data_IF_439874286673
#
_entry.id   IF_439874286673
#
_cell.length_a   1.000
_cell.length_b   1.000
_cell.length_c   1.000
_cell.angle_alpha   90.00
_cell.angle_beta   90.00
_cell.angle_gamma   90.00
#
_symmetry.space_group_name_H-M   'P 1'
#
loop_
_entity.id
_entity.type
_entity.pdbx_description
1 polymer ?
#
# COMPACT_ATOMS: atom_id res chain seq x y z
N UNK A 1 -11.76 -4.28 16.01
CA UNK A 1 -10.53 -5.06 15.16
C UNK A 1 -10.03 -6.33 15.79
N UNK A 2 -10.24 -6.68 14.83
CA UNK A 2 -9.53 -8.32 15.35
C UNK A 2 -8.45 -8.84 14.40
N UNK A 3 -7.38 -8.83 14.92
CA UNK A 3 -5.54 -9.51 14.75
C UNK A 3 -6.13 -10.96 14.20
N UNK A 4 -5.40 -11.33 13.18
CA UNK A 4 -5.48 -12.86 12.39
C UNK A 4 -4.36 -13.40 12.06
N UNK A 5 -4.05 -14.27 12.15
CA UNK A 5 -2.91 -14.72 10.84
C UNK A 5 -3.92 -15.66 9.86
N UNK A 6 -3.75 -15.88 8.91
CA UNK A 6 -4.42 -16.41 7.57
C UNK A 6 -3.62 -16.91 7.02
N UNK A 7 -3.70 -18.69 6.83
CA UNK A 7 -2.94 -19.75 6.64
C UNK A 7 -2.95 -19.51 5.00
N UNK A 8 -1.76 -19.06 4.20
CA UNK A 8 -2.27 -18.77 2.92
C UNK A 8 -1.13 -20.42 2.25
N UNK A 9 -1.23 -20.92 0.98
CA UNK A 9 -0.01 -21.18 0.34
C UNK A 9 1.42 -20.71 0.89
N UNK A 10 1.57 -19.76 0.28
CA UNK A 10 2.70 -18.72 0.65
C UNK A 10 3.17 -18.90 1.81
N UNK A 11 2.59 -18.86 2.78
CA UNK A 11 2.89 -18.90 4.15
C UNK A 11 1.68 -18.33 4.96
N UNK A 12 2.25 -17.54 6.47
CA UNK A 12 1.11 -17.15 7.41
C UNK A 12 0.80 -15.49 6.83
N UNK A 13 -0.17 -14.75 6.71
CA UNK A 13 -0.18 -13.66 6.52
C UNK A 13 -1.02 -13.07 7.90
N UNK A 14 -0.07 -12.14 8.52
CA UNK A 14 -0.86 -11.38 9.21
C UNK A 14 -1.63 -9.84 8.75
N UNK A 15 -2.81 -10.09 9.06
CA UNK A 15 -3.95 -9.10 9.05
C UNK A 15 -4.79 -8.57 10.50
N UNK A 16 -5.59 -7.85 10.01
CA UNK A 16 -6.27 -7.13 11.11
C UNK A 16 -7.75 -6.81 9.77
N UNK A 17 -9.04 -7.62 10.68
CA UNK A 17 -10.24 -7.06 9.88
C UNK A 17 -11.37 -5.85 10.88
N UNK A 18 -11.64 -5.14 10.43
CA UNK A 18 -12.78 -4.88 10.80
C UNK A 18 -13.51 -4.22 10.15
N UNK A 19 -15.07 -3.91 10.85
CA UNK A 19 -16.21 -3.79 10.05
C UNK A 19 -17.18 -5.05 10.36
N UNK A 20 -18.17 -4.49 9.15
CA UNK A 20 -19.60 -5.30 9.22
C UNK A 20 -18.79 -6.77 9.16
N UNK A 21 -19.38 -8.15 9.06
CA UNK A 21 -18.88 -9.44 8.64
C UNK A 21 -19.52 -9.40 7.53
N UNK A 22 -20.74 -9.08 7.06
CA UNK A 22 -21.94 -8.88 5.76
C UNK A 22 -21.22 -7.84 5.31
N UNK A 23 -20.39 -6.71 5.50
CA UNK A 23 -19.86 -5.45 4.76
C UNK A 23 -19.19 -5.62 3.69
N UNK A 24 -19.70 -5.19 2.66
CA UNK A 24 -18.25 -5.10 1.31
C UNK A 24 -17.31 -5.24 1.89
N UNK A 25 -16.14 -6.44 1.19
CA UNK A 25 -15.03 -6.41 1.52
C UNK A 25 -14.07 -5.40 0.55
N UNK A 26 -13.22 -4.47 1.53
CA UNK A 26 -12.24 -3.53 1.07
C UNK A 26 -10.92 -4.16 2.16
N UNK A 27 -10.44 -4.40 0.62
CA UNK A 27 -8.96 -4.87 0.48
C UNK A 27 -7.82 -3.59 0.65
N UNK A 28 -6.98 -3.25 1.58
CA UNK A 28 -5.82 -2.15 1.59
C UNK A 28 -4.49 -3.12 1.54
N UNK A 29 -3.73 -2.34 -0.05
CA UNK A 29 -2.74 -2.73 -0.01
C UNK A 29 -1.95 -2.18 -0.10
N UNK A 30 -0.41 -2.69 0.92
CA UNK A 30 0.12 -1.39 1.56
C UNK A 30 1.28 -1.65 0.27
N UNK A 31 2.54 0.07 0.36
CA UNK A 31 3.79 -0.39 -0.25
C UNK A 31 4.53 -0.92 0.10
N UNK A 32 5.87 -0.93 -0.41
CA UNK A 32 7.09 -1.70 -0.91
C UNK A 32 7.31 -1.98 0.39
N UNK A 33 7.52 -1.57 1.27
CA UNK A 33 8.05 -1.87 2.87
C UNK A 33 7.02 -1.05 3.86
N UNK A 34 6.03 -0.91 3.58
CA UNK A 34 5.05 -0.82 4.72
C UNK A 34 4.32 -2.20 5.05
N UNK A 35 3.16 -1.84 6.09
CA UNK A 35 2.37 -2.57 6.79
C UNK A 35 1.13 -2.15 7.04
N UNK A 36 0.37 -3.34 7.58
CA UNK A 36 -1.22 -3.11 7.66
C UNK A 36 -1.52 -1.88 8.43
N UNK A 37 -0.97 -0.87 9.19
CA UNK A 37 -0.85 0.43 9.45
C UNK A 37 -0.85 1.65 8.69
N UNK A 38 -0.69 1.39 7.67
CA UNK A 38 -0.01 1.98 6.29
C UNK A 38 -2.10 2.57 5.75
N UNK A 39 -3.12 1.50 6.79
CA UNK A 39 -4.30 2.04 6.08
C UNK A 39 -5.23 2.53 6.95
N UNK A 40 -4.71 2.40 8.54
CA UNK A 40 -5.65 3.37 9.69
C UNK A 40 -6.26 3.77 9.59
N UNK A 41 -6.02 5.33 9.15
CA UNK A 41 -6.73 6.62 8.61
C UNK A 41 -7.52 6.57 7.43
N UNK A 42 -7.18 5.64 6.34
CA UNK A 42 -8.49 5.74 5.18
C UNK A 42 -9.22 4.94 6.34
N UNK A 43 -8.91 3.63 6.36
CA UNK A 43 -10.04 3.27 7.13
C UNK A 43 -10.80 3.30 7.96
N UNK A 44 -10.75 4.15 9.11
CA UNK A 44 -11.30 4.89 10.19
C UNK A 44 -12.35 5.89 9.19
N UNK A 45 -12.05 6.32 7.94
CA UNK A 45 -13.30 7.28 7.18
C UNK A 45 -14.05 6.31 6.50
N UNK A 46 -13.85 4.99 6.84
CA UNK A 46 -14.68 3.96 5.90
C UNK A 46 -16.16 3.65 6.93
N UNK A 47 -17.41 3.51 6.39
CA UNK A 47 -18.53 3.44 7.28
C UNK A 47 -18.41 1.75 7.93
N UNK A 48 -18.36 1.16 8.55
CA UNK A 48 -18.16 -0.13 9.33
C UNK A 48 -19.00 -0.79 9.32
N UNK A 49 -20.65 -0.28 9.09
CA UNK A 49 -21.50 -1.15 9.29
C UNK A 49 -21.89 -1.13 7.23
N UNK A 50 -21.22 -0.63 6.48
CA UNK A 50 -21.15 -1.31 5.15
C UNK A 50 -19.86 -1.56 4.29
N UNK A 51 -18.98 -1.80 5.27
CA UNK A 51 -17.42 -2.22 4.96
C UNK A 51 -17.10 -3.64 6.18
N UNK A 52 -16.74 -4.14 5.06
CA UNK A 52 -15.76 -5.19 6.24
C UNK A 52 -14.00 -4.73 5.80
N UNK A 53 -13.38 -4.20 6.07
CA UNK A 53 -12.15 -3.71 6.02
C UNK A 53 -10.84 -5.01 5.92
N UNK A 54 -9.95 -5.52 5.04
CA UNK A 54 -8.85 -5.73 5.38
C UNK A 54 -7.69 -4.87 5.07
N UNK A 55 -7.04 -4.63 6.13
CA UNK A 55 -5.50 -4.98 5.89
C UNK A 55 -4.46 -5.31 6.65
N UNK A 56 -3.32 -5.86 6.04
CA UNK A 56 -2.70 -7.00 6.06
C UNK A 56 -1.24 -6.89 5.60
N UNK A 57 -0.12 -7.23 6.43
CA UNK A 57 0.75 -7.36 5.96
C UNK A 57 1.32 -8.08 4.82
N UNK A 58 1.96 -7.85 3.79
CA UNK A 58 2.06 -8.32 2.38
C UNK A 58 3.54 -9.41 2.92
N UNK A 59 3.48 -10.51 2.20
CA UNK A 59 4.88 -11.80 2.14
C UNK A 59 5.95 -11.02 2.62
N UNK A 60 6.76 -11.24 3.48
CA UNK A 60 8.31 -10.75 3.82
C UNK A 60 7.83 -9.19 4.70
N UNK A 61 6.89 -8.80 5.09
CA UNK A 61 6.62 -7.60 5.89
C UNK A 61 6.14 -7.83 7.11
N UNK A 62 6.09 -7.41 7.97
CA UNK A 62 5.67 -7.14 9.12
C UNK A 62 5.19 -8.19 9.90
N UNK A 63 4.19 -8.89 10.27
CA UNK A 63 4.19 -10.17 10.81
C UNK A 63 4.24 -11.47 10.15
N UNK A 64 3.66 -10.63 8.66
CA UNK A 64 3.82 -11.85 7.74
C UNK A 64 5.02 -13.36 7.43
N UNK A 65 4.64 -14.42 6.60
CA UNK A 65 6.18 -14.82 7.12
C UNK A 65 6.73 -14.53 6.00
N UNK A 66 7.97 -14.59 6.22
CA UNK A 66 8.99 -14.26 4.80
C UNK A 66 8.93 -15.55 4.01
N UNK A 67 8.89 -15.75 2.88
CA UNK A 67 8.65 -16.71 1.71
C UNK A 67 10.01 -17.63 1.02
N UNK A 68 11.20 -16.43 1.00
CA UNK A 68 12.42 -16.93 0.35
C UNK A 68 12.73 -16.28 -0.69
N UNK A 69 13.90 -16.15 -1.52
CA UNK A 69 14.39 -15.31 -2.33
C UNK A 69 13.50 -16.12 -4.16
N UNK A 70 13.29 -15.21 -4.91
CA UNK A 70 12.30 -15.84 -6.36
C UNK A 70 10.87 -16.06 -5.66
N UNK A 71 9.81 -15.46 -4.93
CA UNK A 71 8.90 -15.57 -4.28
C UNK A 71 7.87 -13.90 -4.28
N UNK A 72 9.01 -12.95 -4.24
CA UNK A 72 8.04 -11.64 -4.41
C UNK A 72 7.63 -11.31 -6.10
N UNK A 73 7.07 -9.74 -6.22
CA UNK A 73 6.93 -9.46 -7.42
C UNK A 73 5.65 -9.20 -7.07
N UNK A 74 5.19 -8.90 -7.74
CA UNK A 74 3.25 -8.23 -8.28
C UNK A 74 2.29 -9.67 -8.38
N UNK A 75 2.71 -10.10 -9.11
CA UNK A 75 1.93 -11.50 -9.36
C UNK A 75 1.91 -12.33 -8.14
N UNK A 76 2.91 -12.66 -7.20
CA UNK A 76 2.86 -13.18 -5.59
C UNK A 76 1.92 -12.58 -4.94
N UNK A 77 2.33 -11.20 -4.44
CA UNK A 77 1.56 -10.69 -4.15
C UNK A 77 0.07 -10.57 -4.38
N UNK A 78 -0.30 -10.56 -6.01
CA UNK A 78 -1.73 -10.36 -6.12
C UNK A 78 -2.33 -11.76 -5.89
N UNK A 79 -1.72 -12.89 -6.26
CA UNK A 79 -2.36 -14.20 -5.44
C UNK A 79 -2.28 -14.09 -4.04
N UNK A 80 -1.82 -13.77 -3.50
CA UNK A 80 -1.95 -13.69 -1.93
C UNK A 80 -3.70 -12.65 -1.56
N UNK A 81 -3.43 -11.24 -2.30
CA UNK A 81 -5.15 -10.78 -2.36
C UNK A 81 -6.07 -11.53 -2.82
N UNK A 82 -5.99 -12.40 -3.86
CA UNK A 82 -6.99 -13.11 -4.01
C UNK A 82 -7.31 -14.27 -3.29
N UNK A 83 -6.00 -14.77 -2.73
CA UNK A 83 -6.70 -16.30 -1.34
C UNK A 83 -6.86 -15.28 -0.40
N UNK A 84 -6.79 -14.36 0.00
CA UNK A 84 -7.56 -13.65 1.25
C UNK A 84 -8.64 -13.56 1.28
N UNK A 85 -8.98 -12.75 0.01
CA UNK A 85 -10.65 -12.56 -0.75
C UNK A 85 -11.06 -13.74 -0.51
N UNK A 86 -11.07 -14.95 -0.93
CA UNK A 86 -11.27 -16.50 -1.01
C UNK A 86 -11.35 -16.76 0.32
N UNK A 87 -10.13 -16.62 1.57
CA UNK A 87 -10.70 -17.09 2.92
C UNK A 87 -11.49 -16.56 3.97
N UNK A 88 -12.04 -15.06 3.34
CA UNK A 88 -12.86 -14.41 3.82
C UNK A 88 -14.28 -14.74 3.10
N UNK A 89 -14.55 -15.82 1.94
CA UNK A 89 -15.64 -15.66 1.20
C UNK A 89 -16.19 -14.77 0.90
N UNK A 90 -15.16 -13.73 0.40
CA UNK A 90 -15.85 -12.68 -0.66
C UNK A 90 -15.34 -13.05 -1.86
N UNK A 91 -17.07 -13.28 -3.03
CA UNK A 91 -16.81 -13.48 -4.12
C UNK A 91 -16.38 -12.18 -4.78
N UNK A 92 -16.96 -10.66 -4.30
CA UNK A 92 -16.73 -9.78 -5.03
C UNK A 92 -15.76 -8.54 -3.56
N UNK A 93 -14.84 -8.20 -4.51
CA UNK A 93 -14.59 -7.18 -3.04
C UNK A 93 -14.07 -5.78 -3.97
N UNK A 94 -13.59 -4.60 -3.17
CA UNK A 94 -12.87 -3.52 -3.47
C UNK A 94 -11.26 -3.32 -2.92
N UNK A 95 -11.00 -2.72 -3.86
CA UNK A 95 -9.22 -2.72 -3.87
C UNK A 95 -8.68 -1.08 -3.55
N UNK A 96 -8.19 -0.91 -2.34
CA UNK A 96 -7.00 0.37 -2.06
C UNK A 96 -5.74 -0.05 -2.34
N UNK A 97 -4.92 0.14 -3.05
CA UNK A 97 -3.56 -0.17 -3.45
C UNK A 97 -3.06 1.50 -3.16
N UNK A 98 -1.88 1.32 -2.25
CA UNK A 98 -0.98 2.86 -2.01
C UNK A 98 0.41 2.71 -2.47
N UNK A 99 0.70 2.53 -3.28
CA UNK A 99 2.34 2.99 -3.92
C UNK A 99 2.20 1.77 -4.66
N UNK A 100 3.22 0.71 -4.61
CA UNK A 100 3.93 -0.78 -4.90
C UNK A 100 2.35 -1.52 -4.76
N UNK A 101 1.61 -1.33 -4.01
CA UNK A 101 0.29 -2.24 -3.41
C UNK A 101 -1.06 -1.22 -4.89
N UNK A 102 -0.62 -0.39 -5.54
CA UNK A 102 -1.46 -0.18 -6.58
C UNK A 102 -1.03 -1.07 -7.79
N UNK A 103 -0.01 -0.75 -7.98
CA UNK A 103 0.50 -1.68 -9.40
C UNK A 103 -0.23 -3.37 -9.21
N UNK A 104 0.08 -3.87 -7.46
CA UNK A 104 -0.69 -4.86 -7.50
C UNK A 104 -1.74 -5.10 -7.47
N UNK A 105 -2.59 -3.97 -6.82
CA UNK A 105 -4.36 -3.56 -7.61
C UNK A 105 -5.14 -3.84 -8.98
N UNK A 106 -3.74 -3.05 -9.57
CA UNK A 106 -4.25 -3.77 -11.18
C UNK A 106 -3.80 -4.83 -11.56
N UNK A 107 -2.64 -5.74 -11.13
CA UNK A 107 -2.64 -7.45 -11.84
C UNK A 107 -3.77 -7.61 -10.74
N UNK A 108 -4.50 -7.72 -9.88
CA UNK A 108 -5.52 -8.39 -9.34
C UNK A 108 -6.77 -7.90 -10.20
N UNK A 109 -6.97 -7.26 -10.79
CA UNK A 109 -7.77 -6.46 -11.50
C UNK A 109 -7.79 -7.31 -13.09
N UNK A 110 -6.54 -7.36 -12.86
CA UNK A 110 -6.33 -8.11 -14.45
C UNK A 110 -6.60 -9.34 -14.70
N UNK A 111 -6.54 -10.27 -13.19
CA UNK A 111 -6.32 -11.81 -13.36
C UNK A 111 -7.77 -11.92 -12.86
N UNK A 112 -8.34 -11.59 -11.78
CA UNK A 112 -9.82 -11.47 -11.72
C UNK A 112 -11.07 -10.26 -11.79
N UNK A 113 -10.96 -9.92 -13.07
CA UNK A 113 -11.90 -8.78 -13.22
C UNK A 113 -13.34 -8.66 -13.20
N UNK A 114 -13.57 -10.06 -13.11
CA UNK A 114 -15.24 -9.93 -12.70
C UNK A 114 -15.68 -10.08 -11.00
N UNK A 115 -14.59 -10.05 -10.01
CA UNK A 115 -14.13 -10.33 -8.99
C UNK A 115 -14.62 -8.35 -8.21
N UNK A 116 -13.59 -7.84 -9.12
CA UNK A 116 -12.96 -6.37 -8.64
C UNK A 116 -14.34 -5.45 -8.99
N UNK A 117 -14.67 -4.79 -8.16
CA UNK A 117 -15.71 -4.02 -8.20
C UNK A 117 -15.68 -2.61 -8.20
N UNK A 118 -14.64 -2.17 -7.10
CA UNK A 118 -13.79 -0.93 -7.11
C UNK A 118 -12.19 -0.91 -7.14
N UNK A 119 -11.44 -0.11 -7.98
CA UNK A 119 -10.14 -0.07 -7.35
C UNK A 119 -9.26 1.20 -7.15
N UNK A 120 -8.89 2.00 -5.95
CA UNK A 120 -8.93 3.20 -5.42
C UNK A 120 -6.97 2.80 -6.05
N UNK A 121 -6.58 3.53 -6.33
CA UNK A 121 -4.98 3.89 -7.05
C UNK A 121 -4.45 4.75 -6.41
N UNK A 122 -3.91 4.50 -4.94
CA UNK A 122 -3.12 5.96 -4.19
C UNK A 122 -1.54 6.13 -4.65
N UNK A 123 -1.28 7.33 -5.04
CA UNK A 123 -0.15 8.27 -5.59
C UNK A 123 0.76 6.73 -6.86
N UNK A 124 0.40 6.01 -6.93
CA UNK A 124 0.73 5.10 -7.93
C UNK A 124 -0.14 4.69 -9.59
N UNK A 125 0.22 4.68 -10.89
CA UNK A 125 -0.19 4.20 -11.72
C UNK A 125 0.69 4.03 -13.19
N UNK A 126 1.59 4.85 -13.27
CA UNK A 126 2.45 5.17 -14.38
C UNK A 126 4.09 4.88 -13.87
N UNK A 127 4.93 5.03 -14.51
CA UNK A 127 6.25 4.86 -13.84
C UNK A 127 6.79 6.00 -12.97
N UNK A 128 7.48 5.86 -11.93
CA UNK A 128 7.99 7.14 -11.06
C UNK A 128 8.65 7.59 -11.86
N UNK A 129 9.35 9.15 -11.49
CA UNK A 129 10.28 9.75 -12.23
C UNK A 129 11.92 9.08 -11.37
N UNK A 130 12.98 9.32 -12.44
CA UNK A 130 14.21 8.10 -12.01
C UNK A 130 14.64 8.57 -10.69
N UNK A 131 14.44 10.24 -10.15
CA UNK A 131 15.11 10.26 -8.81
C UNK A 131 14.52 9.97 -7.45
N UNK A 132 13.09 9.33 -7.96
CA UNK A 132 12.50 8.35 -6.98
C UNK A 132 13.64 7.37 -6.09
N UNK A 133 14.16 6.90 -7.13
CA UNK A 133 14.93 5.69 -6.28
C UNK A 133 15.71 6.22 -5.73
N UNK A 134 15.97 7.51 -5.37
CA UNK A 134 17.20 7.98 -4.03
C UNK A 134 16.39 7.94 -2.87
N UNK A 135 15.13 8.13 -3.06
CA UNK A 135 14.34 8.29 -1.21
C UNK A 135 14.06 6.59 -1.12
N UNK A 136 13.36 5.89 -1.97
CA UNK A 136 13.34 4.24 -2.10
C UNK A 136 14.77 3.60 -1.62
N UNK A 137 15.81 3.99 -2.51
CA UNK A 137 16.91 2.75 -1.87
C UNK A 137 17.49 3.12 -0.49
N UNK A 138 17.38 4.47 -0.08
CA UNK A 138 17.80 4.97 1.25
C UNK A 138 16.64 4.63 2.43
N UNK A 139 15.52 3.92 2.06
CA UNK A 139 14.51 3.53 2.43
C UNK A 139 14.74 1.83 2.92
N UNK A 140 14.69 1.10 1.90
CA UNK A 140 15.52 0.10 1.50
C UNK A 140 16.56 -0.11 2.80
N UNK A 141 17.73 0.72 2.52
CA UNK A 141 18.89 0.35 3.16
C UNK A 141 18.51 0.80 4.89
N UNK A 142 17.72 1.71 4.92
CA UNK A 142 17.24 2.03 6.90
C UNK A 142 16.58 0.21 7.30
N UNK A 143 15.84 -0.24 6.32
CA UNK A 143 15.53 -1.70 6.92
C UNK A 143 16.67 -2.53 7.83
N UNK A 144 18.14 -2.78 6.63
CA UNK A 144 18.77 -3.20 7.79
C UNK A 144 20.08 -2.47 8.69
N UNK A 145 19.46 -1.31 8.70
CA UNK A 145 20.25 -0.75 10.29
C UNK A 145 19.60 -1.00 11.72
N UNK A 146 20.41 -0.93 12.47
CA UNK A 146 19.65 -1.27 13.88
C UNK A 146 20.14 -0.14 14.62
N UNK A 147 19.09 0.61 15.23
CA UNK A 147 19.39 1.96 16.06
C UNK A 147 19.44 1.63 17.33
N UNK A 148 20.13 2.48 18.53
CA UNK A 148 20.46 1.93 19.74
C UNK A 148 19.14 1.69 20.71
N UNK A 149 17.73 2.35 20.61
CA UNK A 149 16.52 2.28 20.74
C UNK A 149 15.30 2.53 20.31
N UNK A 150 14.34 2.40 20.50
CA UNK A 150 13.59 2.73 19.79
C UNK A 150 12.65 4.14 19.80
N UNK A 151 13.30 5.00 21.36
CA UNK A 151 13.42 6.27 20.85
C UNK A 151 14.16 7.24 20.49
N UNK A 152 15.48 6.57 20.11
CA UNK A 152 16.52 7.29 19.40
C UNK A 152 16.13 7.25 17.78
N UNK A 153 15.28 6.40 17.32
CA UNK A 153 14.56 5.98 15.79
C UNK A 153 13.74 6.58 16.06
N UNK A 154 12.61 6.77 16.96
CA UNK A 154 11.55 7.91 16.96
C UNK A 154 11.64 8.93 17.13
N UNK A 155 12.99 9.34 17.56
CA UNK A 155 13.32 11.06 17.69
C UNK A 155 13.86 11.63 16.35
N UNK A 156 14.71 10.08 15.68
CA UNK A 156 15.66 11.05 14.38
C UNK A 156 14.59 11.32 13.12
N UNK A 157 13.13 10.01 13.54
CA UNK A 157 12.01 10.08 12.21
C UNK A 157 10.82 11.23 12.66
N UNK A 158 10.44 11.63 14.03
CA UNK A 158 9.58 12.55 14.23
C UNK A 158 9.37 14.06 13.37
N UNK A 159 10.31 14.31 13.43
CA UNK A 159 10.49 15.70 13.01
C UNK A 159 10.35 16.11 11.31
N UNK A 160 10.70 15.22 10.58
CA UNK A 160 10.84 15.25 9.21
C UNK A 160 9.48 15.40 8.90
N UNK A 161 9.43 16.09 7.88
CA UNK A 161 7.74 16.92 7.23
C UNK A 161 7.47 15.46 6.52
N UNK A 162 7.94 15.06 6.00
CA UNK A 162 7.29 13.53 5.04
C UNK A 162 6.65 12.83 6.03
N UNK A 163 6.76 12.71 7.48
CA UNK A 163 5.90 11.73 8.60
C UNK A 163 5.19 12.61 9.03
N UNK A 164 4.39 13.03 8.89
CA UNK A 164 3.11 14.55 9.27
C UNK A 164 1.93 14.10 8.39
N UNK A 165 1.05 14.11 9.58
CA UNK A 165 0.74 14.40 11.00
C UNK A 165 1.41 13.15 11.79
N UNK A 166 2.04 13.32 12.44
CA UNK A 166 2.85 12.37 13.35
C UNK A 166 1.60 11.31 13.91
N UNK A 167 0.94 11.55 14.39
CA UNK A 167 0.83 9.63 15.25
C UNK A 167 -0.09 8.72 14.07
N UNK A 168 -0.33 9.12 13.13
CA UNK A 168 -0.17 8.01 12.44
C UNK A 168 1.09 6.86 12.13
N UNK A 169 2.12 7.83 11.84
CA UNK A 169 3.22 7.22 11.38
C UNK A 169 3.82 6.67 12.75
N UNK A 170 3.50 6.90 14.28
CA UNK A 170 3.86 6.41 15.15
C UNK A 170 3.89 4.88 15.73
N UNK A 171 2.47 5.20 15.07
CA UNK A 171 1.53 3.37 15.25
C UNK A 171 2.14 2.53 13.95
N UNK A 172 2.47 3.08 12.50
CA UNK A 172 3.25 2.12 12.01
C UNK A 172 4.60 2.02 12.32
N UNK A 173 5.24 2.91 12.90
CA UNK A 173 6.49 2.39 13.14
C UNK A 173 6.42 1.84 14.44
N UNK A 174 5.84 1.65 15.34
CA UNK A 174 5.89 1.17 16.43
C UNK A 174 5.51 -0.22 16.42
N UNK A 175 4.72 -0.80 15.46
CA UNK A 175 4.29 -2.07 15.01
C UNK A 175 5.42 -2.39 14.09
N UNK A 176 6.10 -1.72 13.26
CA UNK A 176 7.58 -2.25 12.43
C UNK A 176 8.62 -2.60 13.40
N UNK A 177 8.82 -2.03 14.53
CA UNK A 177 10.22 -2.00 15.50
C UNK A 177 10.32 -2.90 15.94
N UNK A 178 11.21 -3.54 16.47
CA UNK A 178 11.57 -5.10 17.24
C UNK A 178 12.77 -5.12 18.11
N UNK A 179 12.69 -5.23 18.85
CA UNK A 179 13.61 -5.34 19.94
C UNK A 179 14.88 -6.41 19.82
N UNK A 180 16.36 -6.77 19.25
CA UNK A 180 17.55 -7.13 18.98
C UNK A 180 18.31 -7.08 20.00
N UNK A 181 19.51 -8.17 20.05
CA UNK A 181 20.60 -7.85 21.12
C UNK A 181 21.34 -6.43 20.96
N UNK A 182 21.62 -5.76 20.37
CA UNK A 182 22.28 -4.24 20.43
C UNK A 182 21.09 -2.82 19.97
N UNK A 183 19.89 -3.21 19.94
CA UNK A 183 19.35 -2.30 20.15
C UNK A 183 18.26 -2.32 19.37
N UNK A 184 17.47 -1.83 18.52
CA UNK A 184 15.80 -2.36 17.89
C UNK A 184 16.18 -1.85 16.24
N UNK A 185 15.56 -2.49 15.49
CA UNK A 185 15.56 -3.36 13.92
C UNK A 185 14.53 -3.47 13.34
N UNK A 186 14.06 -2.90 12.26
CA UNK A 186 12.60 -3.38 11.59
C UNK A 186 12.38 -4.89 11.51
N UNK A 187 11.34 -5.31 11.61
CA UNK A 187 10.28 -6.24 11.58
C UNK A 187 10.52 -6.56 9.71
N UNK A 188 9.75 -6.35 9.15
CA UNK A 188 10.44 -6.41 7.33
C UNK A 188 12.14 -6.17 7.24
N UNK A 189 12.34 -7.35 6.21
CA UNK A 189 14.09 -7.33 6.46
C UNK A 189 13.83 -6.94 4.85
N UNK A 190 15.14 -5.84 4.34
CA UNK A 190 15.13 -5.70 3.12
C UNK A 190 15.43 -6.60 2.18
N UNK A 191 15.95 -8.17 2.11
CA UNK A 191 16.18 -8.75 0.96
C UNK A 191 14.42 -9.19 0.39
N UNK A 192 13.23 -8.80 1.09
CA UNK A 192 12.30 -9.16 0.29
C UNK A 192 11.20 -7.82 -0.52
N UNK A 193 11.75 -6.85 0.36
CA UNK A 193 11.12 -5.48 -0.46
C UNK A 193 12.10 -5.03 -1.83
N UNK A 194 13.58 -5.87 -1.48
CA UNK A 194 14.47 -5.19 -2.52
C UNK A 194 14.39 -6.27 -3.54
N UNK A 195 14.02 -7.38 -3.28
CA UNK A 195 13.38 -8.14 -4.88
C UNK A 195 12.13 -7.95 -5.93
N UNK A 196 11.16 -7.06 -4.49
CA UNK A 196 9.88 -6.49 -5.34
C UNK A 196 10.32 -4.94 -6.20
N UNK A 197 11.40 -4.21 -5.42
CA UNK A 197 11.71 -3.25 -6.57
C UNK A 197 12.01 -3.50 -7.36
N UNK A 198 13.47 -4.82 -7.80
CA UNK A 198 14.11 -5.01 -8.40
C UNK A 198 13.04 -5.95 -9.83
N UNK A 199 11.64 -6.55 -9.43
CA UNK A 199 10.73 -7.29 -10.29
C UNK A 199 10.35 -5.72 -11.00
N UNK A 200 9.86 -4.21 -10.10
CA UNK A 200 9.27 -3.36 -10.58
C UNK A 200 10.28 -2.81 -11.95
N UNK A 201 11.54 -2.91 -11.63
CA UNK A 201 12.68 -1.84 -12.44
C UNK A 201 12.52 -2.94 -14.09
N UNK A 202 11.88 -4.29 -14.30
CA UNK A 202 11.73 -4.83 -15.36
C UNK A 202 10.31 -4.38 -16.16
N UNK A 203 9.13 -3.94 -15.04
CA UNK A 203 8.03 -4.10 -15.14
C UNK A 203 7.43 -2.58 -16.38
N UNK A 204 6.65 -2.62 -17.19
CA UNK A 204 5.68 -1.84 -17.87
C UNK A 204 4.25 -1.78 -16.84
N UNK A 205 3.93 -0.55 -16.18
CA UNK A 205 2.80 -0.37 -15.40
C UNK A 205 1.87 0.29 -16.53
N UNK A 206 2.22 0.76 -17.40
CA UNK A 206 0.99 1.43 -18.54
C UNK A 206 0.16 -0.22 -19.28
N UNK A 207 0.84 -0.95 -19.28
CA UNK A 207 0.48 -2.45 -19.70
C UNK A 207 -0.45 -3.06 -19.49
N UNK A 208 -0.72 -2.24 -17.53
CA UNK A 208 -1.82 -2.55 -16.85
C UNK A 208 -3.19 -1.97 -16.88
N UNK A 209 -3.24 -0.72 -17.69
CA UNK A 209 -4.11 -0.01 -17.71
C UNK A 209 -5.59 -0.42 -18.25
N UNK A 210 -5.14 -1.29 -19.62
CA UNK A 210 -6.18 -2.12 -20.30
C UNK A 210 -7.32 -2.84 -19.63
N UNK A 211 -6.84 -3.31 -18.18
CA UNK A 211 -7.20 -4.18 -17.58
C UNK A 211 -8.63 -3.61 -16.92
N UNK A 212 -8.17 -2.32 -16.49
CA UNK A 212 -9.49 -1.54 -15.58
C UNK A 212 -10.26 -1.27 -16.21
N UNK A 213 -11.50 -2.44 -16.24
CA UNK A 213 -12.92 -2.13 -17.15
C UNK A 213 -13.78 -1.85 -15.75
N UNK A 214 -13.38 -2.00 -14.43
CA UNK A 214 -14.25 -1.35 -13.37
C UNK A 214 -14.18 0.06 -13.13
N UNK A 215 -15.23 0.72 -12.17
CA UNK A 215 -14.98 2.07 -11.69
C UNK A 215 -13.18 1.89 -10.78
N UNK A 216 -12.48 3.47 -11.49
CA UNK A 216 -10.78 3.56 -10.35
C UNK A 216 -11.19 5.13 -10.03
N UNK A 217 -10.48 4.88 -8.80
CA UNK A 217 -10.21 6.30 -8.62
C UNK A 217 -8.71 6.20 -8.44
N UNK A 218 -7.76 7.17 -9.25
CA UNK A 218 -6.56 7.59 -9.23
C UNK A 218 -6.86 8.44 -8.02
N UNK A 219 -5.85 8.91 -7.19
CA UNK A 219 -5.63 9.77 -6.44
C UNK A 219 -4.26 10.60 -6.12
N UNK A 220 -3.91 11.29 -6.44
CA UNK A 220 -2.35 11.74 -6.85
C UNK A 220 -2.06 12.89 -6.01
N UNK A 221 -0.87 12.44 -5.54
CA UNK A 221 -0.13 13.81 -4.66
C UNK A 221 0.01 14.67 -5.09
N UNK A 222 -0.26 16.26 -4.97
CA UNK A 222 0.16 16.96 -6.03
C UNK A 222 1.55 17.61 -5.42
N UNK A 223 2.78 17.66 -4.45
CA UNK A 223 3.69 17.77 -4.11
C UNK A 223 4.65 16.82 -4.20
N UNK A 224 6.14 16.83 -4.56
CA UNK A 224 6.95 16.24 -4.80
C UNK A 224 7.47 15.61 -3.15
N UNK A 225 8.29 14.51 -3.79
CA UNK A 225 9.06 13.61 -2.28
C UNK A 225 9.60 14.62 -1.62
N UNK A 226 9.76 14.92 -0.81
CA UNK A 226 10.52 15.81 -0.32
C UNK A 226 12.13 15.03 -0.06
N UNK A 227 13.39 16.10 -0.21
CA UNK A 227 13.20 17.20 -0.52
C UNK A 227 12.96 17.87 -1.98
N UNK A 228 12.38 17.35 -2.65
CA UNK A 228 12.44 17.57 -3.88
C UNK A 228 13.04 16.37 -5.31
N UNK A 229 12.72 15.17 -4.86
CA UNK A 229 12.72 13.68 -5.42
C UNK A 229 11.82 13.65 -6.54
N UNK A 230 11.02 14.22 -7.18
CA UNK A 230 10.09 14.14 -8.25
C UNK A 230 8.61 13.40 -7.36
N UNK A 231 8.07 13.09 -8.77
CA UNK A 231 6.93 12.56 -8.48
C UNK A 231 6.04 11.05 -8.67
N UNK A 232 5.60 10.16 -8.13
CA UNK A 232 5.40 8.39 -8.09
C UNK A 232 4.20 8.79 -9.50
N UNK A 233 3.62 9.81 -9.59
CA UNK A 233 2.81 10.10 -10.85
C UNK A 233 2.87 11.63 -11.53
N UNK A 234 3.94 11.61 -12.35
CA UNK A 234 3.79 13.07 -13.31
C UNK A 234 1.95 13.78 -13.39
N UNK A 235 1.99 14.79 -13.68
CA UNK A 235 1.29 15.34 -14.00
C UNK A 235 0.88 15.06 -15.96
N UNK A 236 1.46 14.85 -16.16
CA UNK A 236 1.39 14.17 -17.94
C UNK A 236 0.90 12.98 -17.73
N UNK A 237 1.19 11.70 -16.61
CA UNK A 237 1.26 10.37 -16.55
C UNK A 237 -0.57 10.16 -16.06
N UNK A 238 -0.58 11.06 -15.31
CA UNK A 238 -2.10 11.45 -14.69
C UNK A 238 -3.11 12.07 -15.94
N UNK A 239 -2.51 12.81 -16.23
CA UNK A 239 -3.68 13.22 -17.68
C UNK A 239 -3.44 11.75 -18.59
N UNK A 240 -2.61 11.68 -19.08
CA UNK A 240 -2.50 10.69 -19.87
C UNK A 240 -3.83 9.28 -19.50
N UNK A 241 -3.34 8.85 -18.19
CA UNK A 241 -4.24 7.87 -17.33
C UNK A 241 -5.87 7.85 -17.52
N UNK A 242 -6.48 9.38 -16.87
CA UNK A 242 -7.99 9.62 -17.20
C UNK A 242 -8.13 9.82 -18.80
N UNK A 243 -7.52 9.55 -19.47
CA UNK A 243 -7.85 9.80 -21.21
C UNK A 243 -7.89 8.38 -21.78
N UNK A 244 -6.81 7.28 -20.99
CA UNK A 244 -6.73 6.21 -21.54
C UNK A 244 -7.67 5.05 -20.87
N UNK A 245 -8.16 5.25 -19.23
CA UNK A 245 -8.79 4.39 -18.85
C UNK A 245 -10.40 5.21 -18.50
N UNK A 246 -11.10 5.03 -19.66
CA UNK A 246 -12.28 6.08 -19.62
C UNK A 246 -13.46 5.54 -18.35
N UNK A 247 -12.91 4.25 -17.34
CA UNK A 247 -13.64 4.44 -16.09
C UNK A 247 -13.11 4.85 -15.03
N UNK A 248 -12.00 5.37 -15.14
CA UNK A 248 -11.24 6.16 -14.36
C UNK A 248 -11.71 7.73 -14.00
N UNK A 249 -12.11 7.91 -12.43
CA UNK A 249 -11.61 9.56 -12.00
C UNK A 249 -10.44 9.80 -11.73
N UNK A 250 -10.19 11.20 -11.40
CA UNK A 250 -9.00 11.43 -10.57
C UNK A 250 -9.08 12.75 -9.73
N UNK A 251 -8.31 12.73 -8.27
CA UNK A 251 -8.18 13.82 -7.64
C UNK A 251 -7.25 14.18 -7.35
N UNK A 252 -6.43 15.11 -6.67
CA UNK A 252 -5.24 15.46 -6.61
C UNK A 252 -5.27 15.76 -5.25
N UNK A 253 -4.05 15.66 -4.34
CA UNK A 253 -4.46 16.17 -3.04
C UNK A 253 -3.11 16.79 -2.42
N UNK A 254 -3.24 17.66 -2.38
CA UNK A 254 -2.14 18.76 -1.11
C UNK A 254 -1.29 17.88 -0.36
N UNK A 255 -0.75 16.97 -0.59
CA UNK A 255 0.05 16.28 0.20
C UNK A 255 1.29 15.61 -1.24
N UNK A 256 2.26 15.02 -0.35
CA UNK A 256 3.36 14.25 -1.18
C UNK A 256 3.17 12.74 -0.84
N UNK A 257 3.82 12.08 -1.46
CA UNK A 257 3.95 10.46 -1.84
C UNK A 257 3.50 9.80 -0.51
N UNK A 258 4.27 10.34 0.73
CA UNK A 258 4.37 9.90 2.22
C UNK A 258 2.61 10.50 2.90
N UNK A 259 2.22 11.64 2.68
CA UNK A 259 1.30 12.07 3.55
C UNK A 259 -0.04 12.09 2.84
N UNK A 260 0.20 11.28 2.00
CA UNK A 260 -0.83 11.37 1.20
C UNK A 260 -2.12 9.58 1.86
N UNK A 261 -1.27 9.08 1.98
CA UNK A 261 -2.09 7.85 2.65
C UNK A 261 -2.39 8.29 4.06
N UNK A 262 -1.98 9.06 5.02
CA UNK A 262 -2.41 9.97 6.01
C UNK A 262 -3.64 10.78 6.25
N UNK A 263 -3.50 11.11 4.61
CA UNK A 263 -4.63 12.12 4.16
C UNK A 263 -5.89 12.00 4.87
N UNK A 264 -6.96 13.04 5.17
CA UNK A 264 -8.04 12.93 5.78
C UNK A 264 -8.71 12.97 4.50
N UNK A 265 -8.25 13.98 3.47
CA UNK A 265 -9.26 14.65 2.60
C UNK A 265 -8.91 13.76 1.55
N UNK A 266 -7.97 12.79 1.50
CA UNK A 266 -7.81 11.23 0.57
C UNK A 266 -8.48 10.23 1.14
N UNK A 267 -8.71 10.89 2.39
CA UNK A 267 -9.84 9.07 3.18
C UNK A 267 -11.22 9.37 2.80
N UNK A 268 -11.55 10.97 2.93
CA UNK A 268 -13.36 11.42 2.58
C UNK A 268 -13.27 11.00 1.16
N UNK A 269 -12.47 11.17 0.44
CA UNK A 269 -12.55 11.23 -1.42
C UNK A 269 -12.67 9.57 -1.21
N UNK A 270 -11.66 8.99 -0.93
CA UNK A 270 -11.71 7.47 -0.96
C UNK A 270 -12.86 6.55 -0.60
N UNK A 271 -13.52 7.36 0.66
CA UNK A 271 -15.11 6.78 1.36
C UNK A 271 -16.12 6.99 0.26
N UNK A 272 -16.11 8.23 -0.08
CA UNK A 272 -17.49 8.45 -0.77
C UNK A 272 -17.33 7.98 -2.39
N UNK A 273 -16.04 7.82 -3.25
CA UNK A 273 -15.49 6.51 -3.96
C UNK A 273 -16.52 4.95 -3.92
N UNK A 274 -16.07 4.92 -2.47
CA UNK A 274 -16.18 2.75 -2.28
C UNK A 274 -17.99 3.16 -2.27
N UNK A 275 -18.24 4.04 -1.49
CA UNK A 275 -20.05 4.32 -1.22
C UNK A 275 -21.22 3.95 -2.35
N UNK A 276 -20.44 4.32 -3.41
CA UNK A 276 -21.17 4.88 -4.47
C UNK A 276 -21.78 3.25 -5.30
#
# INVERSE_FOLDING_TARGET
MVSKHLKLQSGDIACEISGSDTGRLVIGIPGLSANLRSFDVIFDALDGQRHRKLAFDPRGRGRSSETGPGTYGWPSHASDVIALADQLGAPTFDLIGWSMGAWIAMVVAQSVPQRVRRVVLLDAAGLPEESIKVPVYAGLDRLATVFPSRDAFMALVRNLSHYQPWAPWERLFDYELIEVDSGVSFRTQRPAPWEDEQYRLTQDPYKLWAALTMPVLLVRAAQQVPPNFGFLITKDDYARFLREVPVARGIEIEANHYTIGMSVDASRAIAVFLDE
#
